data_IF_895029035605
#
_entry.id   IF_895029035605
#
_cell.length_a   1.000
_cell.length_b   1.000
_cell.length_c   1.000
_cell.angle_alpha   90.00
_cell.angle_beta   90.00
_cell.angle_gamma   90.00
#
_symmetry.space_group_name_H-M   'P 1'
#
loop_
_entity.id
_entity.type
_entity.pdbx_description
1 polymer ?
#
# COMPACT_ATOMS: atom_id res chain seq x y z
N UNK A 1 8.09 -35.46 -9.15
CA UNK A 1 8.36 -34.45 -10.06
C UNK A 1 8.89 -33.47 -9.75
N UNK A 2 9.52 -32.69 -10.13
CA UNK A 2 10.66 -31.62 -9.82
C UNK A 2 9.75 -30.40 -10.79
N UNK A 3 10.06 -29.56 -9.82
CA UNK A 3 9.97 -28.36 -10.10
C UNK A 3 9.64 -27.48 -11.51
N UNK A 4 11.42 -27.88 -11.91
CA UNK A 4 11.22 -27.50 -13.16
C UNK A 4 10.53 -28.29 -14.06
N UNK A 5 10.55 -29.22 -13.89
CA UNK A 5 9.63 -30.33 -15.15
C UNK A 5 8.13 -29.77 -15.53
N UNK A 6 7.38 -28.99 -14.14
CA UNK A 6 6.14 -28.76 -14.25
C UNK A 6 6.01 -27.44 -15.02
N UNK A 7 7.28 -26.17 -14.35
CA UNK A 7 7.12 -24.81 -15.35
C UNK A 7 7.62 -24.90 -16.69
N UNK A 8 8.54 -25.94 -17.35
CA UNK A 8 8.17 -26.23 -18.70
C UNK A 8 7.14 -26.60 -19.37
N UNK A 9 6.75 -27.76 -18.75
CA UNK A 9 5.03 -28.28 -19.52
C UNK A 9 3.94 -27.28 -19.57
N UNK A 10 3.88 -26.38 -18.51
CA UNK A 10 3.45 -24.97 -18.40
C UNK A 10 3.33 -24.07 -19.69
N UNK A 11 5.11 -23.76 -19.79
CA UNK A 11 5.33 -22.65 -20.95
C UNK A 11 5.07 -23.80 -22.32
N UNK A 12 5.74 -24.69 -22.53
CA UNK A 12 5.53 -25.51 -23.49
C UNK A 12 3.82 -25.49 -24.35
N UNK A 13 3.05 -26.18 -23.25
CA UNK A 13 1.70 -25.75 -23.43
C UNK A 13 0.97 -24.45 -23.91
N UNK A 14 1.76 -23.62 -23.32
CA UNK A 14 1.31 -21.77 -23.68
C UNK A 14 1.55 -21.57 -24.57
N UNK A 15 2.61 -22.12 -25.11
CA UNK A 15 3.09 -21.88 -27.09
C UNK A 15 2.66 -22.27 -27.83
N UNK A 16 1.83 -23.61 -27.60
CA UNK A 16 0.89 -24.63 -28.25
C UNK A 16 -0.16 -23.99 -28.75
N UNK A 17 -0.64 -23.51 -27.70
CA UNK A 17 -2.32 -22.84 -27.65
C UNK A 17 -2.42 -21.67 -28.00
N UNK A 18 -1.37 -20.94 -28.09
CA UNK A 18 -1.11 -19.59 -28.82
C UNK A 18 -0.61 -19.64 -29.87
N UNK A 19 -0.41 -20.94 -30.65
CA UNK A 19 0.10 -21.07 -32.20
C UNK A 19 -0.98 -20.60 -33.03
N UNK A 20 -1.91 -21.50 -32.83
CA UNK A 20 -3.83 -21.07 -33.96
C UNK A 20 -3.65 -19.93 -33.93
N UNK A 21 -3.43 -18.69 -32.81
CA UNK A 21 -4.03 -17.48 -32.81
C UNK A 21 -3.12 -16.78 -33.90
N UNK A 22 -1.54 -17.13 -33.70
CA UNK A 22 -0.56 -16.73 -34.57
C UNK A 22 -0.71 -16.98 -35.84
N UNK A 23 -1.23 -18.31 -36.55
CA UNK A 23 -1.37 -19.03 -37.75
C UNK A 23 -2.64 -18.31 -38.60
N UNK A 24 -3.57 -18.00 -37.92
CA UNK A 24 -5.03 -17.78 -38.15
C UNK A 24 -5.14 -15.68 -38.23
N UNK A 25 -4.22 -14.85 -37.57
CA UNK A 25 -3.99 -13.51 -37.68
C UNK A 25 -3.69 -13.01 -39.00
N UNK A 26 -3.97 -11.85 -39.05
CA UNK A 26 -3.59 -10.85 -39.99
C UNK A 26 -2.44 -10.87 -40.01
N UNK A 27 -1.31 -10.57 -40.89
CA UNK A 27 -0.18 -9.85 -40.29
C UNK A 27 0.06 -8.47 -39.99
N UNK A 28 -1.20 -7.99 -40.34
CA UNK A 28 -0.95 -6.61 -40.22
C UNK A 28 -1.20 -6.22 -38.21
N UNK A 29 -1.84 -7.18 -37.72
CA UNK A 29 -2.38 -7.58 -36.38
C UNK A 29 -1.47 -7.89 -35.50
N UNK A 30 -0.52 -8.49 -36.18
CA UNK A 30 0.92 -8.69 -35.33
C UNK A 30 1.33 -7.18 -34.57
N UNK A 31 1.72 -6.34 -34.70
CA UNK A 31 2.10 -5.73 -34.24
C UNK A 31 1.53 -4.90 -33.52
N UNK A 32 0.24 -4.80 -33.49
CA UNK A 32 -0.77 -4.45 -32.73
C UNK A 32 -0.59 -5.00 -31.48
N UNK A 33 -0.74 -6.50 -31.93
CA UNK A 33 -0.62 -7.47 -30.49
C UNK A 33 0.64 -6.91 -29.21
N UNK A 34 1.94 -7.00 -30.35
CA UNK A 34 3.43 -6.40 -29.69
C UNK A 34 3.07 -5.46 -28.96
N UNK A 35 2.76 -4.08 -29.65
CA UNK A 35 2.17 -2.62 -29.03
C UNK A 35 1.60 -2.84 -27.50
N UNK A 36 0.47 -3.54 -28.15
CA UNK A 36 -0.29 -3.69 -26.62
C UNK A 36 0.09 -4.61 -25.12
N UNK A 37 0.96 -5.40 -25.76
CA UNK A 37 2.04 -6.13 -24.79
C UNK A 37 2.88 -5.51 -24.06
N UNK A 38 3.87 -4.56 -25.13
CA UNK A 38 4.69 -3.80 -24.91
C UNK A 38 3.70 -2.64 -23.73
N UNK A 39 2.90 -1.90 -24.26
CA UNK A 39 1.93 -1.24 -23.35
C UNK A 39 1.26 -1.59 -21.67
N UNK A 40 0.83 -3.30 -21.76
CA UNK A 40 0.87 -3.44 -20.86
C UNK A 40 2.00 -3.54 -19.38
N UNK A 41 2.92 -4.39 -20.16
CA UNK A 41 4.59 -4.31 -19.59
C UNK A 41 4.86 -2.57 -18.93
N UNK A 42 4.74 -1.62 -19.61
CA UNK A 42 5.05 -0.51 -19.37
C UNK A 42 4.02 -0.30 -18.52
N UNK A 43 3.04 -0.07 -18.70
CA UNK A 43 1.92 0.53 -17.48
C UNK A 43 2.18 -0.51 -16.23
N UNK A 44 2.27 -2.03 -16.22
CA UNK A 44 2.83 -2.62 -14.95
C UNK A 44 4.04 -2.13 -14.58
N UNK A 45 5.01 -1.90 -14.93
CA UNK A 45 6.02 -1.59 -15.28
C UNK A 45 6.22 -0.17 -14.39
N UNK A 46 5.19 1.01 -14.82
CA UNK A 46 4.91 2.31 -14.16
C UNK A 46 4.27 2.26 -13.18
N UNK A 47 3.23 1.22 -12.69
CA UNK A 47 2.80 1.09 -10.86
C UNK A 47 3.68 0.63 -10.57
N UNK A 48 4.03 -0.28 -10.74
CA UNK A 48 5.34 -0.97 -9.92
C UNK A 48 6.83 0.09 -9.13
N UNK A 49 6.89 1.03 -10.22
CA UNK A 49 8.09 2.25 -9.74
C UNK A 49 6.67 3.43 -9.17
N UNK A 50 5.40 3.91 -9.07
CA UNK A 50 4.64 4.24 -8.46
C UNK A 50 4.24 4.11 -7.72
N UNK A 51 3.96 2.66 -7.14
CA UNK A 51 3.89 1.98 -6.20
C UNK A 51 5.12 2.87 -5.28
N UNK A 52 4.78 3.51 -3.91
CA UNK A 52 5.49 4.31 -2.75
C UNK A 52 6.10 2.92 -2.50
N UNK A 53 7.69 3.06 -2.29
CA UNK A 53 8.67 2.34 -1.60
C UNK A 53 7.36 1.69 -0.09
N UNK A 54 7.19 2.36 0.18
CA UNK A 54 5.32 2.60 1.32
C UNK A 54 4.97 0.73 1.80
N UNK A 55 4.64 0.36 0.07
CA UNK A 55 4.13 -1.20 0.53
C UNK A 55 5.09 -2.63 0.69
N UNK A 56 6.18 -2.61 0.86
CA UNK A 56 7.35 -3.57 1.27
C UNK A 56 7.65 -2.95 3.23
N UNK A 57 7.78 -1.95 2.76
CA UNK A 57 7.91 -1.19 4.15
C UNK A 57 6.83 -1.31 5.22
N UNK A 58 5.57 -1.46 4.80
CA UNK A 58 4.41 -1.68 5.78
C UNK A 58 4.27 -2.65 5.86
N UNK A 59 4.49 -3.54 4.95
CA UNK A 59 4.13 -5.45 5.24
C UNK A 59 5.43 -5.60 6.51
N UNK A 60 6.67 -4.79 6.29
CA UNK A 60 7.80 -5.28 7.30
C UNK A 60 7.54 -4.52 8.40
N UNK A 61 6.94 -3.18 8.64
CA UNK A 61 6.51 -2.45 9.95
C UNK A 61 4.77 -3.19 10.36
N UNK A 62 4.06 -3.76 9.76
CA UNK A 62 3.22 -4.94 10.01
C UNK A 62 3.87 -6.08 11.08
N UNK A 63 4.94 -6.82 10.28
CA UNK A 63 5.78 -7.80 11.61
C UNK A 63 6.68 -7.84 12.45
N UNK A 64 7.56 -6.39 12.40
CA UNK A 64 8.50 -6.09 12.93
C UNK A 64 7.97 -4.94 14.35
N UNK A 65 7.03 -4.03 13.91
CA UNK A 65 6.55 -2.76 13.79
C UNK A 65 6.32 -2.95 15.88
N UNK A 66 6.86 -2.07 16.59
CA UNK A 66 6.17 -2.11 17.91
C UNK A 66 4.38 -1.93 17.99
N UNK A 67 3.47 -2.06 18.36
CA UNK A 67 2.19 -1.70 18.76
C UNK A 67 2.42 -0.47 19.69
N UNK A 68 2.21 0.66 19.17
CA UNK A 68 1.83 1.73 20.69
C UNK A 68 0.38 2.75 19.85
N UNK A 69 0.02 3.35 21.17
CA UNK A 69 -1.11 4.59 21.09
C UNK A 69 -0.80 5.67 20.98
N UNK A 70 -1.04 6.54 19.82
CA UNK A 70 -0.12 7.79 19.64
C UNK A 70 -1.87 9.00 19.65
N UNK A 71 -1.50 9.61 21.03
CA UNK A 71 -2.34 10.67 20.84
C UNK A 71 -2.38 11.72 19.60
N UNK A 72 -3.79 12.03 19.18
CA UNK A 72 -4.28 13.14 18.77
C UNK A 72 -3.63 14.69 19.39
N UNK A 73 -3.24 14.94 18.88
CA UNK A 73 -2.58 16.76 19.20
C UNK A 73 -3.82 17.26 18.32
N UNK A 74 -3.63 17.50 17.35
CA UNK A 74 -4.53 18.44 16.68
C UNK A 74 -5.04 17.47 15.24
N UNK A 75 -6.36 18.15 14.89
CA UNK A 75 -7.30 17.73 13.55
C UNK A 75 -7.66 18.51 12.75
N UNK A 76 -7.31 18.78 11.56
CA UNK A 76 -7.99 19.35 10.68
C UNK A 76 -8.71 18.64 9.41
N UNK A 77 -9.50 19.82 8.69
CA UNK A 77 -10.42 18.84 7.73
C UNK A 77 -9.42 19.36 6.04
N UNK A 78 -9.25 18.57 5.31
CA UNK A 78 -8.55 19.24 4.40
C UNK A 78 -9.91 19.42 3.06
N UNK A 79 -9.56 20.75 2.57
CA UNK A 79 -10.88 21.73 2.29
C UNK A 79 -11.32 20.49 0.66
N UNK A 80 -10.49 20.14 0.43
CA UNK A 80 -10.68 19.94 -1.37
C UNK A 80 -11.02 18.18 -1.46
N UNK A 81 -11.18 17.70 0.01
CA UNK A 81 -11.78 16.23 -0.01
C UNK A 81 -12.47 16.19 1.17
N UNK A 82 -13.25 16.10 0.53
CA UNK A 82 -14.37 16.42 2.02
C UNK A 82 -14.88 15.46 3.13
N UNK A 83 -13.50 14.21 2.90
CA UNK A 83 -13.75 13.05 4.44
C UNK A 83 -12.27 12.80 4.69
N UNK A 84 -11.19 13.78 3.86
CA UNK A 84 -9.84 13.85 4.49
C UNK A 84 -9.67 14.49 6.08
N UNK A 85 -8.83 13.47 6.89
CA UNK A 85 -8.17 14.61 8.28
C UNK A 85 -6.67 14.80 7.93
N UNK A 86 -6.79 15.76 7.93
CA UNK A 86 -5.10 15.82 9.06
C UNK A 86 -4.77 15.63 10.24
N UNK A 87 -4.26 14.82 10.28
CA UNK A 87 -4.58 14.26 11.95
C UNK A 87 -2.97 14.51 12.39
N UNK A 88 -2.51 15.53 13.24
CA UNK A 88 -1.16 15.10 14.04
C UNK A 88 -1.22 14.67 15.32
N UNK A 89 -0.21 13.73 15.51
CA UNK A 89 0.11 12.64 16.47
C UNK A 89 1.04 13.09 17.27
N UNK A 90 0.93 12.72 18.75
CA UNK A 90 1.71 12.58 19.57
C UNK A 90 2.45 10.91 19.62
N UNK A 91 3.86 10.90 19.13
CA UNK A 91 4.08 9.76 18.96
C UNK A 91 5.05 9.40 19.83
N UNK A 92 4.79 8.07 21.54
CA UNK A 92 5.43 8.04 22.35
C UNK A 92 5.68 6.38 22.14
N UNK A 93 6.90 6.16 21.86
CA UNK A 93 7.35 4.32 22.16
C UNK A 93 9.21 4.29 22.65
N UNK A 94 8.33 2.76 23.44
CA UNK A 94 9.74 3.01 24.40
C UNK A 94 10.72 2.66 23.31
N UNK A 95 12.22 3.19 23.86
CA UNK A 95 12.91 3.37 23.17
C UNK A 95 13.38 3.98 22.09
N UNK A 96 12.18 5.20 21.96
CA UNK A 96 12.33 6.06 20.97
C UNK A 96 12.02 7.81 21.24
N UNK A 97 12.91 8.19 20.91
CA UNK A 97 12.47 9.85 21.26
C UNK A 97 10.83 10.10 21.13
N UNK A 98 10.13 10.91 21.66
CA UNK A 98 8.84 11.65 21.57
C UNK A 98 9.14 12.52 20.09
N UNK A 99 8.16 11.74 19.17
CA UNK A 99 8.14 12.75 18.15
C UNK A 99 6.59 12.85 17.32
N UNK A 100 6.48 13.99 17.08
CA UNK A 100 4.96 14.38 16.03
C UNK A 100 5.00 13.89 14.62
N UNK A 101 3.80 13.09 14.51
CA UNK A 101 4.04 12.74 12.96
C UNK A 101 2.22 13.28 12.40
N UNK A 102 2.41 13.62 11.11
CA UNK A 102 1.04 14.24 10.82
C UNK A 102 0.64 12.89 9.51
N UNK A 103 -0.83 12.02 9.92
CA UNK A 103 -1.22 11.22 9.12
C UNK A 103 -2.60 12.09 8.40
N UNK A 104 -2.31 11.34 7.56
CA UNK A 104 -3.97 11.84 6.31
C UNK A 104 -4.65 10.99 6.39
N UNK A 105 -6.06 10.97 6.48
CA UNK A 105 -6.93 9.44 6.61
C UNK A 105 -8.45 9.99 6.38
N UNK A 106 -9.08 9.77 5.67
CA UNK A 106 -10.43 8.97 5.60
C UNK A 106 -11.17 8.00 6.12
N UNK A 107 -10.22 7.20 6.73
CA UNK A 107 -10.87 5.88 7.23
C UNK A 107 -11.96 6.07 8.60
N UNK A 108 -12.98 5.37 9.13
CA UNK A 108 -13.65 5.43 10.06
C UNK A 108 -12.98 5.26 11.02
N UNK A 109 -12.08 4.70 11.63
CA UNK A 109 -11.24 4.83 13.12
C UNK A 109 -10.60 5.84 13.29
N UNK A 110 -10.04 6.59 11.60
CA UNK A 110 -9.60 8.42 12.00
C UNK A 110 -10.34 9.14 12.48
N UNK A 111 -11.68 8.95 11.64
CA UNK A 111 -13.25 9.96 11.66
C UNK A 111 -13.70 9.79 13.17
N UNK A 112 -13.93 8.60 13.30
CA UNK A 112 -14.03 8.38 15.68
C UNK A 112 -13.38 9.03 16.25
N UNK A 113 -11.91 8.74 16.32
CA UNK A 113 -10.87 9.13 16.56
C UNK A 113 -10.85 10.35 16.47
N UNK A 114 -10.84 11.41 15.43
CA UNK A 114 -11.25 12.88 15.34
C UNK A 114 -12.48 13.13 15.49
N UNK A 115 -13.57 12.63 15.84
CA UNK A 115 -14.70 13.44 16.32
C UNK A 115 -15.08 13.31 17.98
N UNK A 116 -14.08 12.01 18.47
CA UNK A 116 -13.59 12.16 19.82
C UNK A 116 -12.95 13.57 20.84
N UNK A 117 -11.72 13.77 19.77
CA UNK A 117 -10.82 14.77 19.98
C UNK A 117 -11.45 15.74 19.97
N UNK A 118 -12.69 15.93 18.82
CA UNK A 118 -13.45 17.44 19.03
C UNK A 118 -14.22 17.45 19.98
N UNK A 119 -14.69 16.58 20.47
CA UNK A 119 -15.74 16.29 21.92
C UNK A 119 -15.13 17.05 23.33
N UNK A 120 -13.86 17.25 23.16
CA UNK A 120 -12.76 17.33 24.30
C UNK A 120 -12.79 16.25 24.90
N UNK A 121 -12.64 14.99 24.36
CA UNK A 121 -12.11 13.34 24.83
C UNK A 121 -11.00 12.89 24.32
N UNK A 122 -10.11 12.44 25.39
CA UNK A 122 -8.89 11.40 25.20
C UNK A 122 -9.25 10.62 23.80
N UNK A 123 -8.50 10.82 22.58
CA UNK A 123 -8.90 10.46 21.52
C UNK A 123 -7.14 9.91 21.24
N UNK A 124 -6.75 8.42 20.80
CA UNK A 124 -5.94 8.04 20.13
C UNK A 124 -6.13 6.84 19.18
N UNK A 125 -4.89 6.95 18.06
CA UNK A 125 -4.85 6.06 16.91
C UNK A 125 -3.82 5.11 17.71
N UNK A 126 -4.08 3.33 16.99
CA UNK A 126 -3.34 2.75 17.08
C UNK A 126 -1.75 2.68 15.73
N UNK A 127 -0.43 3.12 16.40
CA UNK A 127 0.37 3.41 15.41
C UNK A 127 1.27 1.94 15.47
N UNK A 128 2.02 1.54 14.05
CA UNK A 128 2.98 0.79 14.00
C UNK A 128 4.23 1.43 14.24
N UNK A 129 4.99 1.59 15.06
CA UNK A 129 6.45 2.20 14.98
C UNK A 129 7.44 1.08 14.68
N UNK A 130 8.83 1.50 14.26
CA UNK A 130 10.21 0.59 13.91
C UNK A 130 11.12 1.61 14.74
N UNK A 131 11.46 0.98 15.99
CA UNK A 131 12.37 1.52 16.42
C UNK A 131 13.88 1.87 15.76
N UNK A 132 13.97 0.64 15.14
CA UNK A 132 15.45 0.11 14.10
C UNK A 132 15.61 1.19 12.63
N UNK A 133 14.65 1.50 12.29
CA UNK A 133 14.21 2.19 11.16
C UNK A 133 13.64 3.34 11.04
N UNK A 134 13.30 3.48 12.42
CA UNK A 134 11.93 5.39 12.26
C UNK A 134 11.09 5.36 11.86
N UNK A 135 10.80 4.31 10.93
CA UNK A 135 9.86 4.30 10.35
C UNK A 135 8.06 3.96 11.65
N UNK A 136 7.18 4.75 10.65
CA UNK A 136 5.81 4.52 11.65
C UNK A 136 4.52 4.50 10.75
N UNK A 137 3.66 3.84 10.91
CA UNK A 137 2.17 4.34 10.23
C UNK A 137 1.59 4.01 11.17
N UNK A 138 -0.13 4.51 10.56
CA UNK A 138 -1.29 4.05 11.36
C UNK A 138 -2.17 2.84 11.29
N UNK A 139 -2.28 2.38 12.22
CA UNK A 139 -2.68 0.79 11.91
C UNK A 139 -4.19 1.06 11.73
N UNK A 140 -5.05 0.73 10.55
CA UNK A 140 -6.38 0.41 10.37
C UNK A 140 -7.14 -0.89 10.93
N UNK A 141 -6.45 -1.62 10.88
CA UNK A 141 -6.92 -2.98 11.55
C UNK A 141 -7.41 -2.76 12.85
N UNK A 142 -8.69 -2.93 13.21
CA UNK A 142 -9.64 -3.61 13.83
C UNK A 142 -8.76 -3.69 15.70
N UNK A 143 -8.07 -2.98 16.59
CA UNK A 143 -7.92 -3.98 17.83
C UNK A 143 -9.15 -3.99 18.81
#
# INVERSE_FOLDING_TARGET
MSRAGAMETALGGLVVAALPIFVSMPWWAIPLVVLGGVLMLAFAAHLRWAEPESAADSARLESEGIAVRARIAEAEDLPDVGVLHRIALDVRADGLNPFEATHVCSNAVCQDAVARHRRGQPASLPVLVSPAAGEWMVSHRRV
#
